data_IF_699011995924
#
_entry.id   IF_699011995924
#
_cell.length_a   1.000
_cell.length_b   1.000
_cell.length_c   1.000
_cell.angle_alpha   90.00
_cell.angle_beta   90.00
_cell.angle_gamma   90.00
#
_symmetry.space_group_name_H-M   'P 1'
#
loop_
_entity.id
_entity.type
_entity.pdbx_description
1 polymer ?
#
# COMPACT_ATOMS: atom_id res chain seq x y z
N UNK A 1 33.57 -22.86 44.39
CA UNK A 1 33.96 -22.27 43.26
C UNK A 1 32.42 -21.30 43.09
N UNK A 2 33.05 -20.15 42.81
CA UNK A 2 32.20 -19.03 42.38
C UNK A 2 32.14 -18.98 41.02
N UNK A 3 31.56 -19.11 40.42
CA UNK A 3 31.35 -18.62 39.04
C UNK A 3 31.00 -17.09 38.79
N UNK A 4 32.14 -16.28 38.21
CA UNK A 4 32.01 -14.79 37.65
C UNK A 4 31.36 -14.74 36.65
N UNK A 5 29.88 -14.05 36.83
CA UNK A 5 29.42 -13.62 35.18
C UNK A 5 29.80 -12.18 35.47
N UNK A 6 30.69 -12.24 34.20
CA UNK A 6 31.22 -11.18 33.64
C UNK A 6 30.65 -10.52 32.49
N UNK A 7 29.18 -10.07 33.08
CA UNK A 7 28.33 -8.69 31.83
C UNK A 7 28.83 -7.76 32.32
N UNK A 8 29.38 -7.09 30.57
CA UNK A 8 29.88 -5.65 30.98
C UNK A 8 28.78 -4.82 30.67
N UNK A 9 28.66 -4.13 31.72
CA UNK A 9 27.13 -2.98 31.45
C UNK A 9 27.14 -2.32 30.42
N UNK A 10 26.25 -2.16 29.06
CA UNK A 10 26.58 -1.06 28.34
C UNK A 10 25.72 -0.05 28.99
N UNK A 11 27.67 0.61 29.02
CA UNK A 11 26.73 2.20 29.48
C UNK A 11 25.83 3.03 28.12
N UNK A 12 24.65 2.53 28.64
CA UNK A 12 23.69 3.45 28.02
C UNK A 12 23.94 4.85 28.57
N UNK A 13 24.38 5.70 26.95
CA UNK A 13 24.06 7.20 27.63
C UNK A 13 22.94 7.30 28.17
N UNK A 14 22.89 8.47 29.05
CA UNK A 14 21.82 8.92 30.09
C UNK A 14 21.09 9.85 28.79
N UNK A 15 19.68 9.81 29.02
CA UNK A 15 18.99 10.43 28.09
C UNK A 15 19.08 11.72 28.03
N UNK A 16 19.76 12.53 29.05
CA UNK A 16 20.14 13.99 28.77
C UNK A 16 21.18 14.26 28.04
N UNK A 17 22.45 13.34 27.97
CA UNK A 17 23.61 13.74 26.87
C UNK A 17 23.12 13.09 25.52
N UNK A 18 21.82 12.21 25.22
CA UNK A 18 21.49 12.00 24.01
C UNK A 18 20.77 12.78 23.61
N UNK A 19 19.53 13.55 24.58
CA UNK A 19 19.33 14.94 24.13
C UNK A 19 19.70 15.80 23.38
N UNK A 20 20.59 16.71 24.04
CA UNK A 20 22.00 17.51 23.80
C UNK A 20 22.51 17.22 22.45
N UNK A 21 22.94 15.56 22.32
CA UNK A 21 23.32 15.27 21.08
C UNK A 21 22.19 15.28 19.92
N UNK A 22 20.88 15.13 20.06
CA UNK A 22 20.08 14.88 18.85
C UNK A 22 19.38 16.49 18.87
N UNK A 23 19.68 17.40 19.79
CA UNK A 23 18.86 18.82 19.74
C UNK A 23 20.41 19.41 18.87
N UNK A 24 21.21 18.65 18.34
CA UNK A 24 22.24 19.76 17.07
C UNK A 24 22.18 19.43 15.94
N UNK A 25 21.30 18.11 15.97
CA UNK A 25 20.84 17.64 14.32
C UNK A 25 19.27 18.76 13.64
N UNK A 26 19.68 18.67 12.21
CA UNK A 26 18.68 19.13 11.87
C UNK A 26 17.32 18.53 11.32
N UNK A 27 15.96 19.27 11.71
CA UNK A 27 15.03 18.17 11.55
C UNK A 27 14.97 17.17 10.98
N UNK A 28 15.60 17.18 9.65
CA UNK A 28 15.37 16.05 9.25
C UNK A 28 16.27 14.64 9.93
N UNK A 29 17.51 15.22 9.85
CA UNK A 29 18.43 14.26 10.98
C UNK A 29 18.12 13.64 11.89
N UNK A 30 17.34 13.95 12.41
CA UNK A 30 16.23 14.27 13.88
C UNK A 30 15.36 13.30 13.62
N UNK A 31 14.75 13.49 12.73
CA UNK A 31 13.50 12.30 12.09
C UNK A 31 14.23 11.21 11.60
N UNK A 32 15.32 10.94 11.19
CA UNK A 32 16.05 9.48 10.93
C UNK A 32 16.60 9.10 11.99
N UNK A 33 16.97 9.82 12.79
CA UNK A 33 17.94 9.28 14.63
C UNK A 33 16.93 8.72 14.71
N UNK A 34 15.44 8.96 14.90
CA UNK A 34 14.11 8.43 16.00
C UNK A 34 14.07 7.07 14.79
N UNK A 35 14.45 6.93 14.16
CA UNK A 35 14.35 5.47 13.13
C UNK A 35 15.60 4.71 13.78
N UNK A 36 16.22 5.13 14.68
CA UNK A 36 17.86 4.51 14.36
C UNK A 36 17.56 2.89 15.66
N UNK A 37 16.70 3.54 16.70
CA UNK A 37 16.51 2.53 17.96
C UNK A 37 15.18 2.93 19.22
N UNK A 38 14.53 2.11 19.81
CA UNK A 38 13.63 2.64 20.63
C UNK A 38 13.85 3.46 21.41
N UNK A 39 15.11 3.68 22.05
CA UNK A 39 15.99 4.84 23.24
C UNK A 39 15.88 6.51 22.67
N UNK A 40 16.55 6.16 21.50
CA UNK A 40 16.19 7.50 20.73
C UNK A 40 14.72 7.96 20.38
N UNK A 41 13.79 7.23 19.71
CA UNK A 41 12.67 7.45 19.50
C UNK A 41 12.42 7.63 21.12
N UNK A 42 11.75 7.45 22.04
CA UNK A 42 11.61 8.05 23.15
C UNK A 42 11.77 9.27 23.61
N UNK A 43 13.42 8.93 23.67
CA UNK A 43 13.94 10.96 24.10
C UNK A 43 13.47 11.57 23.00
N UNK A 44 13.37 11.47 21.80
CA UNK A 44 12.87 12.76 20.36
C UNK A 44 11.18 12.86 20.82
N UNK A 45 10.94 11.63 21.30
CA UNK A 45 9.24 11.88 21.21
C UNK A 45 8.72 12.54 22.73
N UNK A 46 9.89 12.22 23.75
CA UNK A 46 9.15 12.45 24.92
C UNK A 46 9.52 14.12 25.29
N UNK A 47 10.96 14.38 24.44
CA UNK A 47 11.12 16.28 24.71
C UNK A 47 10.87 16.85 23.52
N UNK A 48 10.07 16.61 22.43
CA UNK A 48 8.95 16.54 21.53
C UNK A 48 9.98 18.02 20.73
N UNK A 49 11.07 16.92 20.40
CA UNK A 49 12.41 17.33 19.44
C UNK A 49 12.11 17.83 18.02
N UNK A 50 11.13 16.81 17.59
CA UNK A 50 10.68 17.36 16.59
C UNK A 50 9.76 18.54 16.62
N UNK A 51 9.01 19.79 15.73
CA UNK A 51 8.22 20.35 15.65
C UNK A 51 6.44 20.11 15.91
N UNK A 52 5.96 19.64 16.59
CA UNK A 52 4.71 20.12 16.80
C UNK A 52 3.90 20.72 15.85
N UNK A 53 4.53 21.04 14.51
CA UNK A 53 3.21 22.26 13.71
C UNK A 53 2.91 21.32 13.18
N UNK A 54 1.39 21.66 13.48
CA UNK A 54 -0.24 20.61 13.20
C UNK A 54 -0.36 21.21 11.82
N UNK A 55 0.73 21.35 11.12
CA UNK A 55 0.92 21.17 9.59
C UNK A 55 1.45 20.63 8.32
N UNK A 56 2.93 20.30 9.48
CA UNK A 56 3.76 19.26 8.81
C UNK A 56 3.46 17.65 9.39
N UNK A 57 3.15 16.35 8.12
CA UNK A 57 2.92 15.20 8.27
C UNK A 57 4.73 15.11 8.45
N UNK A 58 4.74 14.30 9.47
CA UNK A 58 6.31 13.64 9.54
C UNK A 58 6.86 13.55 8.93
N UNK A 59 8.29 13.95 8.64
CA UNK A 59 9.38 13.59 8.08
C UNK A 59 9.97 12.70 7.22
N UNK A 60 8.93 10.85 8.08
CA UNK A 60 9.43 9.27 7.25
C UNK A 60 8.64 9.61 6.41
N UNK A 61 6.86 10.20 5.95
CA UNK A 61 6.49 9.88 5.25
C UNK A 61 6.62 10.92 4.18
N UNK A 62 7.25 10.51 3.01
CA UNK A 62 8.06 11.62 1.72
C UNK A 62 6.91 11.59 0.77
N UNK A 63 5.79 10.99 0.96
CA UNK A 63 5.25 11.08 -0.44
C UNK A 63 3.94 9.53 -0.96
N UNK A 64 3.44 9.96 -2.07
CA UNK A 64 2.81 8.68 -3.01
C UNK A 64 2.90 8.56 -3.89
N UNK A 65 3.76 7.17 -4.01
CA UNK A 65 3.85 6.72 -5.59
C UNK A 65 1.97 5.96 -6.21
N UNK A 66 1.34 6.96 -6.57
CA UNK A 66 0.18 6.95 -7.32
C UNK A 66 -0.12 6.13 -8.87
N UNK A 67 -0.78 5.30 -9.13
CA UNK A 67 -1.09 4.43 -10.40
C UNK A 67 -2.53 5.82 -10.91
N UNK A 68 -2.14 6.11 -11.98
CA UNK A 68 -3.66 6.74 -12.86
C UNK A 68 -3.98 5.45 -14.14
N UNK A 69 -5.09 5.36 -13.76
CA UNK A 69 -5.97 4.58 -14.97
C UNK A 69 -6.51 5.40 -15.70
N UNK A 70 -6.90 5.78 -17.20
CA UNK A 70 -6.25 4.58 -17.99
C UNK A 70 -4.72 4.68 -18.29
N UNK A 71 -4.06 3.59 -18.65
CA UNK A 71 -2.64 4.15 -18.77
C UNK A 71 -1.45 3.43 -18.22
N UNK A 72 -1.71 3.11 -16.76
CA UNK A 72 -0.96 2.42 -15.81
C UNK A 72 0.13 3.87 -15.84
N UNK A 73 -0.30 5.20 -15.50
CA UNK A 73 0.94 6.18 -15.45
C UNK A 73 1.26 6.00 -14.16
N UNK A 74 2.64 6.01 -13.66
CA UNK A 74 3.04 6.10 -12.13
C UNK A 74 3.00 7.95 -11.97
N UNK A 75 2.57 8.51 -10.62
CA UNK A 75 3.35 9.64 -10.56
C UNK A 75 3.62 9.68 -9.00
N UNK A 76 4.32 11.10 -8.85
CA UNK A 76 5.33 11.16 -7.01
C UNK A 76 4.70 12.26 -6.71
N UNK A 77 3.63 11.88 -5.77
CA UNK A 77 2.56 13.18 -5.07
C UNK A 77 3.61 13.35 -3.50
N UNK A 78 4.04 14.38 -3.63
CA UNK A 78 4.72 14.76 -2.68
C UNK A 78 5.09 16.18 -2.04
N UNK A 79 5.46 16.01 -0.78
CA UNK A 79 5.82 17.70 -0.13
C UNK A 79 6.98 18.25 -1.34
N UNK A 80 6.83 19.46 -1.42
CA UNK A 80 8.17 19.99 -1.88
C UNK A 80 9.42 20.19 -0.99
N UNK A 81 10.14 19.62 -0.05
CA UNK A 81 10.75 19.33 0.78
C UNK A 81 11.15 18.09 0.90
N UNK A 82 10.44 17.38 -0.13
CA UNK A 82 10.78 15.27 0.13
C UNK A 82 12.12 15.72 -0.32
N UNK A 83 12.89 14.68 0.28
CA UNK A 83 14.05 14.20 0.16
C UNK A 83 14.36 13.37 -1.35
N UNK A 84 13.56 13.32 -2.14
CA UNK A 84 12.90 11.87 -3.21
C UNK A 84 12.88 12.86 -4.28
N UNK A 85 13.71 12.78 -5.36
CA UNK A 85 12.81 13.47 -6.98
C UNK A 85 12.30 11.78 -7.12
N UNK A 86 10.98 12.57 -7.52
CA UNK A 86 9.90 10.77 -8.08
C UNK A 86 10.19 10.60 -9.73
N UNK A 87 11.77 11.39 -10.06
CA UNK A 87 11.41 10.91 -11.94
C UNK A 87 12.59 9.31 -11.82
N UNK A 88 12.42 8.91 -12.40
CA UNK A 88 13.42 7.44 -12.85
C UNK A 88 13.89 7.14 -14.23
N UNK A 89 14.55 8.48 -14.39
CA UNK A 89 15.22 8.60 -15.71
C UNK A 89 16.45 8.37 -15.64
N UNK A 90 17.28 7.88 -14.38
CA UNK A 90 18.25 7.20 -14.18
C UNK A 90 18.21 5.53 -15.30
N UNK A 91 16.80 5.10 -15.20
CA UNK A 91 15.78 3.69 -15.67
C UNK A 91 16.17 4.20 -17.16
N UNK A 92 16.91 2.70 -17.97
CA UNK A 92 16.94 3.26 -19.44
C UNK A 92 15.46 2.23 -19.99
N UNK A 93 14.28 2.87 -19.86
CA UNK A 93 13.16 2.06 -20.56
C UNK A 93 12.54 3.19 -21.04
N UNK A 94 12.00 2.80 -22.24
CA UNK A 94 11.34 3.10 -23.50
C UNK A 94 9.35 3.63 -23.24
N UNK A 95 9.21 2.46 -22.43
CA UNK A 95 7.82 2.37 -22.19
C UNK A 95 7.45 2.85 -20.52
N UNK A 96 6.65 3.94 -20.36
CA UNK A 96 6.39 4.46 -19.21
C UNK A 96 5.26 3.39 -18.18
N UNK A 97 4.23 2.92 -18.96
CA UNK A 97 3.39 2.06 -18.56
C UNK A 97 4.28 1.06 -17.51
N UNK A 98 5.24 0.55 -18.26
CA UNK A 98 6.17 -0.96 -17.74
C UNK A 98 6.73 -0.26 -16.40
N UNK A 99 6.91 0.97 -16.01
CA UNK A 99 7.42 1.66 -14.36
C UNK A 99 6.11 1.26 -13.72
N UNK A 100 5.24 1.04 -14.06
CA UNK A 100 3.60 1.43 -12.82
C UNK A 100 4.68 0.39 -11.74
N UNK A 101 4.67 1.42 -10.26
CA UNK A 101 4.51 0.40 -9.43
C UNK A 101 3.49 -0.47 -8.86
N UNK A 102 3.83 -1.80 -8.37
CA UNK A 102 3.16 -2.98 -8.01
C UNK A 102 2.74 -2.75 -6.82
N UNK A 103 4.03 -2.79 -6.21
CA UNK A 103 3.95 -2.64 -4.76
C UNK A 103 5.10 -1.30 -4.13
N UNK A 104 5.22 -1.82 -2.43
CA UNK A 104 6.25 -0.88 -2.25
C UNK A 104 6.25 -1.71 -0.19
N UNK A 105 7.81 -1.84 0.24
CA UNK A 105 8.00 -1.93 1.08
C UNK A 105 9.10 -1.28 1.78
N UNK A 106 9.24 -0.69 2.70
CA UNK A 106 9.94 0.30 3.98
C UNK A 106 11.49 0.97 2.84
N UNK A 107 10.62 1.65 1.52
CA UNK A 107 11.91 2.49 1.03
C UNK A 107 12.16 1.90 -0.28
N UNK A 108 11.90 0.39 -0.76
CA UNK A 108 11.77 -0.18 -2.07
C UNK A 108 10.18 -0.10 -2.43
N UNK A 109 10.43 -0.07 -3.75
CA UNK A 109 9.42 0.00 -4.45
C UNK A 109 9.45 -1.20 -5.94
N UNK A 110 8.70 -1.64 -6.11
CA UNK A 110 8.75 -2.61 -6.88
C UNK A 110 7.62 -2.63 -8.05
N UNK A 111 8.09 -2.60 -9.31
CA UNK A 111 7.28 -2.25 -10.63
C UNK A 111 7.21 -3.61 -11.78
N UNK A 112 5.94 -2.76 -12.48
CA UNK A 112 5.69 -4.34 -13.36
C UNK A 112 6.29 -4.88 -14.21
N UNK A 113 7.53 -3.88 -14.94
CA UNK A 113 8.64 -4.79 -15.59
C UNK A 113 9.47 -5.89 -14.82
N UNK A 114 9.35 -6.07 -13.48
CA UNK A 114 10.03 -6.75 -12.67
C UNK A 114 11.28 -6.26 -12.12
N UNK A 115 11.25 -4.49 -11.50
CA UNK A 115 12.69 -4.24 -11.21
C UNK A 115 11.94 -3.80 -9.75
N UNK A 116 12.99 -3.83 -8.86
CA UNK A 116 12.90 -3.10 -7.66
C UNK A 116 14.21 -1.89 -7.54
N UNK A 117 13.39 -1.04 -6.91
CA UNK A 117 13.99 0.07 -7.19
C UNK A 117 14.03 0.90 -5.98
N UNK A 118 14.87 1.32 -5.40
CA UNK A 118 15.27 2.54 -4.12
C UNK A 118 15.47 4.10 -4.97
N UNK A 119 14.30 4.39 -5.29
CA UNK A 119 14.43 5.88 -5.27
C UNK A 119 15.42 6.66 -4.44
N UNK A 120 15.66 6.77 -3.20
CA UNK A 120 16.73 7.71 -2.64
C UNK A 120 17.88 7.41 -3.34
N UNK A 121 18.58 6.16 -3.36
CA UNK A 121 20.02 5.85 -3.80
C UNK A 121 20.10 5.62 -5.36
N UNK A 122 18.76 5.61 -6.04
CA UNK A 122 18.77 5.91 -7.02
C UNK A 122 19.24 4.00 -8.31
N UNK A 123 19.16 3.20 -6.90
CA UNK A 123 19.50 1.84 -7.38
C UNK A 123 18.73 0.93 -7.82
N UNK A 124 18.93 -0.32 -8.43
CA UNK A 124 17.54 -0.67 -9.07
C UNK A 124 18.40 -2.26 -9.42
N UNK A 125 17.06 -3.11 -9.54
CA UNK A 125 17.74 -4.61 -10.24
C UNK A 125 16.62 -5.18 -10.64
N UNK A 126 16.86 -5.80 -11.52
CA UNK A 126 15.93 -6.67 -12.35
C UNK A 126 15.78 -7.95 -11.66
N UNK A 127 14.28 -8.84 -11.31
CA UNK A 127 14.48 -9.55 -11.32
C UNK A 127 14.72 -10.74 -12.67
N UNK A 128 14.94 -12.25 -12.22
CA UNK A 128 15.26 -12.94 -13.27
C UNK A 128 13.89 -13.57 -13.74
N UNK A 129 14.02 -13.54 -15.11
CA UNK A 129 13.13 -14.83 -15.75
C UNK A 129 12.28 -15.51 -14.83
N UNK A 130 11.23 -16.01 -14.46
CA UNK A 130 10.72 -17.23 -13.99
C UNK A 130 9.58 -17.87 -15.10
N UNK A 131 9.93 -18.88 -15.10
CA UNK A 131 8.76 -20.01 -16.14
C UNK A 131 7.74 -19.80 -15.64
N UNK A 132 6.94 -19.09 -16.12
CA UNK A 132 5.26 -19.72 -16.10
C UNK A 132 4.99 -21.18 -15.93
N UNK A 133 4.84 -21.58 -15.15
CA UNK A 133 4.30 -23.01 -15.02
C UNK A 133 2.87 -22.83 -14.62
N UNK A 134 1.98 -22.95 -15.34
CA UNK A 134 0.40 -22.67 -14.91
C UNK A 134 0.13 -23.69 -14.09
N UNK A 135 0.84 -24.17 -13.07
CA UNK A 135 0.20 -24.87 -11.96
C UNK A 135 -1.06 -25.04 -11.61
N UNK A 136 -2.27 -24.42 -12.28
CA UNK A 136 -3.40 -24.68 -11.97
C UNK A 136 -4.35 -23.86 -13.60
N UNK A 137 -3.35 -24.70 -14.59
CA UNK A 137 -4.27 -24.40 -15.77
C UNK A 137 -6.14 -25.06 -15.63
N UNK A 138 -6.55 -23.94 -14.96
CA UNK A 138 -8.09 -24.62 -14.73
C UNK A 138 -8.53 -24.05 -16.30
N UNK A 139 -9.09 -25.29 -16.87
CA UNK A 139 -9.48 -25.10 -18.18
C UNK A 139 -10.36 -24.38 -18.55
N UNK A 140 -10.76 -23.12 -18.87
CA UNK A 140 -12.09 -21.97 -18.65
C UNK A 140 -11.49 -20.73 -17.46
N UNK A 141 -10.29 -20.65 -17.29
CA UNK A 141 -10.46 -19.78 -16.57
C UNK A 141 -9.08 -19.09 -16.70
N UNK A 142 -9.07 -17.56 -15.90
CA UNK A 142 -7.78 -16.61 -15.74
C UNK A 142 -7.77 -17.08 -14.35
N UNK A 143 -6.29 -17.25 -13.85
CA UNK A 143 -5.58 -16.69 -12.63
C UNK A 143 -4.23 -15.84 -12.42
N UNK A 144 -4.77 -14.82 -11.92
CA UNK A 144 -3.55 -13.50 -12.04
C UNK A 144 -2.52 -13.89 -11.26
N UNK A 145 -1.64 -13.17 -11.52
CA UNK A 145 -0.91 -13.50 -10.37
C UNK A 145 -0.04 -11.66 -9.97
N UNK A 146 0.55 -12.19 -8.80
CA UNK A 146 0.80 -10.70 -7.85
C UNK A 146 1.75 -10.60 -7.31
N UNK A 147 2.32 -10.00 -7.56
CA UNK A 147 3.81 -9.81 -6.73
C UNK A 147 4.03 -8.48 -5.42
N UNK A 148 4.58 -9.11 -4.63
CA UNK A 148 4.52 -8.47 -3.38
C UNK A 148 6.18 -8.20 -2.76
N UNK A 149 6.71 -7.21 -2.32
CA UNK A 149 7.89 -6.85 -1.90
C UNK A 149 8.01 -7.29 -0.11
N UNK A 150 8.72 -7.85 0.67
CA UNK A 150 9.44 -7.99 1.84
C UNK A 150 10.42 -7.43 1.79
N UNK A 151 11.01 -6.48 2.89
CA UNK A 151 12.09 -5.55 3.23
C UNK A 151 11.87 -5.07 4.28
N UNK A 152 13.17 -5.58 5.10
CA UNK A 152 12.99 -5.05 6.48
C UNK A 152 14.36 -4.79 7.16
N UNK A 153 14.93 -3.69 6.73
CA UNK A 153 16.06 -3.19 6.34
C UNK A 153 16.66 -3.14 7.93
N UNK A 154 15.80 -3.19 9.07
CA UNK A 154 16.12 -3.33 10.74
C UNK A 154 16.82 -5.05 10.88
N UNK A 155 16.12 -6.08 9.76
CA UNK A 155 16.33 -7.41 10.11
C UNK A 155 17.25 -7.68 9.23
N UNK A 156 17.63 -7.66 7.98
CA UNK A 156 18.38 -7.92 6.76
C UNK A 156 18.50 -6.68 5.64
N UNK A 157 19.60 -6.19 4.82
CA UNK A 157 19.97 -5.84 3.79
C UNK A 157 19.10 -6.16 2.54
N UNK A 158 18.62 -7.68 2.71
CA UNK A 158 17.90 -8.43 2.06
C UNK A 158 16.38 -8.02 1.61
N UNK A 159 16.02 -8.61 0.24
CA UNK A 159 14.44 -8.05 0.00
C UNK A 159 13.92 -9.45 -0.72
N UNK A 160 12.81 -9.72 -0.58
CA UNK A 160 12.22 -10.96 -1.09
C UNK A 160 10.89 -10.26 -1.89
N UNK A 161 10.69 -11.41 -2.89
CA UNK A 161 9.45 -11.33 -3.23
C UNK A 161 8.69 -12.05 -3.72
N UNK A 162 7.31 -11.85 -3.08
CA UNK A 162 6.42 -13.30 -3.36
C UNK A 162 5.51 -12.99 -4.45
N UNK A 163 5.45 -14.05 -5.16
CA UNK A 163 4.09 -14.04 -6.31
C UNK A 163 3.14 -15.15 -5.92
N UNK A 164 1.56 -14.46 -5.56
CA UNK A 164 0.70 -14.64 -5.34
C UNK A 164 -0.01 -15.36 -6.32
N UNK A 165 -1.06 -16.30 -6.97
CA UNK A 165 -1.94 -17.03 -7.39
C UNK A 165 -3.17 -15.97 -6.49
N UNK A 166 -3.65 -14.92 -7.61
CA UNK A 166 -4.98 -14.70 -7.17
C UNK A 166 -6.32 -15.35 -6.52
N UNK A 167 -7.28 -15.46 -6.47
CA UNK A 167 -8.55 -16.15 -6.90
C UNK A 167 -8.89 -16.78 -8.00
N UNK A 168 -9.02 -17.67 -9.16
CA UNK A 168 -9.06 -18.16 -10.28
C UNK A 168 -9.96 -17.35 -9.97
N UNK A 169 -10.59 -16.84 -11.56
CA UNK A 169 -11.87 -15.88 -11.74
C UNK A 169 -12.40 -16.64 -13.74
N UNK A 170 -13.57 -16.48 -13.50
CA UNK A 170 -13.71 -16.54 -15.52
C UNK A 170 -14.66 -15.55 -15.80
N UNK A 171 -14.37 -14.70 -17.09
CA UNK A 171 -14.34 -13.78 -17.81
C UNK A 171 -15.72 -13.99 -18.19
N UNK A 172 -16.27 -12.99 -18.26
CA UNK A 172 -17.91 -13.19 -18.40
C UNK A 172 -17.97 -12.47 -19.85
N UNK A 173 -18.72 -12.96 -20.76
CA UNK A 173 -18.61 -12.37 -22.32
C UNK A 173 -17.57 -11.89 -22.94
N UNK A 174 -16.58 -12.33 -23.49
CA UNK A 174 -15.52 -12.51 -24.27
C UNK A 174 -16.42 -12.70 -25.42
N UNK A 175 -16.56 -11.91 -26.04
CA UNK A 175 -17.53 -12.01 -27.64
C UNK A 175 -16.04 -12.31 -28.27
N UNK A 176 -14.82 -11.69 -28.06
CA UNK A 176 -13.66 -12.05 -28.26
C UNK A 176 -12.79 -13.08 -27.99
N UNK A 177 -13.16 -13.70 -27.51
CA UNK A 177 -12.06 -14.90 -27.38
C UNK A 177 -13.35 -16.14 -27.34
N UNK A 178 -13.78 -17.00 -28.72
CA UNK A 178 -14.63 -18.13 -28.73
C UNK A 178 -14.60 -18.99 -27.77
N UNK A 179 -13.52 -19.40 -26.67
CA UNK A 179 -13.51 -20.48 -26.34
C UNK A 179 -13.19 -20.09 -24.57
N UNK A 180 -13.92 -19.28 -23.81
CA UNK A 180 -13.44 -18.87 -22.64
C UNK A 180 -14.79 -19.10 -22.08
N UNK A 181 -16.01 -18.95 -22.50
CA UNK A 181 -17.11 -19.17 -22.00
C UNK A 181 -17.70 -20.35 -21.04
N UNK A 182 -16.93 -21.17 -20.94
CA UNK A 182 -17.22 -22.45 -19.72
C UNK A 182 -16.77 -22.18 -18.30
N UNK A 183 -17.76 -22.00 -17.82
CA UNK A 183 -17.66 -21.87 -16.44
C UNK A 183 -17.15 -22.78 -15.27
N UNK A 184 -16.61 -22.71 -14.09
CA UNK A 184 -15.28 -23.73 -13.56
C UNK A 184 -16.00 -25.51 -13.71
N UNK A 185 -15.03 -26.13 -13.90
CA UNK A 185 -15.80 -27.45 -14.07
C UNK A 185 -15.98 -28.01 -12.25
N UNK A 186 -17.35 -28.69 -11.64
CA UNK A 186 -17.91 -28.77 -10.63
C UNK A 186 -16.91 -29.54 -9.52
N UNK A 187 -15.55 -30.12 -10.15
CA UNK A 187 -14.80 -30.19 -8.98
C UNK A 187 -13.63 -28.93 -8.54
N UNK A 188 -13.57 -27.96 -9.74
CA UNK A 188 -12.71 -27.08 -9.66
C UNK A 188 -13.71 -26.06 -8.10
N UNK A 189 -15.11 -26.01 -8.55
CA UNK A 189 -16.07 -25.43 -7.65
C UNK A 189 -16.01 -25.64 -6.30
N UNK A 190 -15.68 -26.57 -6.08
CA UNK A 190 -15.31 -27.59 -4.61
C UNK A 190 -14.34 -27.23 -4.26
N UNK A 191 -13.47 -26.92 -4.58
CA UNK A 191 -11.79 -26.91 -4.15
C UNK A 191 -11.55 -25.76 -3.11
N UNK A 192 -11.42 -26.26 -2.18
CA UNK A 192 -11.09 -24.94 -1.12
C UNK A 192 -10.14 -24.26 -1.43
N UNK A 193 -10.18 -22.23 -1.04
CA UNK A 193 -9.66 -21.79 -1.48
C UNK A 193 -8.99 -20.73 -0.20
N UNK A 194 -7.98 -20.23 0.27
CA UNK A 194 -6.73 -20.56 -0.49
C UNK A 194 -6.51 -22.11 -0.23
N UNK A 195 -5.61 -23.10 -1.20
CA UNK A 195 -5.79 -24.42 -0.49
C UNK A 195 -4.85 -24.80 0.89
N UNK A 196 -4.59 -25.79 1.47
CA UNK A 196 -4.49 -25.76 2.60
C UNK A 196 -2.72 -26.28 2.39
N UNK A 197 -2.37 -26.52 1.13
CA UNK A 197 -0.48 -26.59 1.38
C UNK A 197 -0.86 -25.37 0.21
N UNK A 198 -0.31 -24.21 -0.01
CA UNK A 198 -0.55 -23.31 -0.37
C UNK A 198 1.69 -22.69 -1.05
N UNK A 199 1.61 -23.76 -2.32
CA UNK A 199 2.84 -23.32 -2.86
C UNK A 199 3.22 -21.91 -3.47
N UNK A 200 4.17 -21.25 -2.82
CA UNK A 200 4.13 -19.46 -3.98
C UNK A 200 5.84 -19.60 -4.22
N UNK A 201 5.68 -19.18 -5.01
CA UNK A 201 7.43 -18.73 -5.70
C UNK A 201 8.12 -17.21 -4.96
N UNK A 202 9.15 -17.78 -4.68
CA UNK A 202 9.85 -16.31 -3.83
C UNK A 202 11.20 -16.28 -4.29
N UNK A 203 11.25 -14.80 -4.50
CA UNK A 203 12.76 -13.88 -5.34
C UNK A 203 13.49 -13.71 -4.17
N UNK A 204 14.17 -14.30 -3.94
CA UNK A 204 15.58 -13.44 -2.55
C UNK A 204 16.40 -12.93 -3.12
N UNK A 205 16.95 -11.85 -2.48
CA UNK A 205 18.02 -11.09 -3.43
C UNK A 205 19.04 -11.44 -2.59
N UNK A 206 19.12 -11.95 -1.90
CA UNK A 206 20.55 -12.60 -0.99
C UNK A 206 20.87 -13.95 -2.65
N UNK A 207 19.96 -14.86 -2.73
CA UNK A 207 20.66 -15.79 -3.30
C UNK A 207 20.67 -15.48 -5.05
N UNK A 208 19.52 -14.48 -5.15
CA UNK A 208 18.94 -13.82 -6.75
C UNK A 208 18.53 -14.95 -7.42
N UNK A 209 17.77 -15.96 -6.70
CA UNK A 209 17.22 -17.03 -7.55
C UNK A 209 15.59 -16.86 -7.03
N UNK A 210 14.62 -17.90 -7.78
CA UNK A 210 13.48 -17.74 -7.51
C UNK A 210 13.67 -19.37 -6.96
N UNK A 211 12.51 -19.64 -5.57
CA UNK A 211 12.82 -21.01 -4.89
C UNK A 211 11.07 -21.14 -5.03
N UNK A 212 10.28 -22.62 -4.99
CA UNK A 212 9.24 -23.05 -4.95
C UNK A 212 9.07 -22.71 -3.45
N UNK A 213 8.14 -22.46 -2.60
CA UNK A 213 8.41 -22.60 -0.93
C UNK A 213 6.59 -22.77 -0.62
N UNK A 214 6.43 -23.75 0.12
CA UNK A 214 4.96 -24.26 0.20
C UNK A 214 4.60 -23.58 1.54
N UNK A 215 3.43 -23.20 2.03
CA UNK A 215 3.10 -22.55 3.02
C UNK A 215 1.96 -23.28 3.68
N UNK A 216 1.54 -23.76 4.62
CA UNK A 216 0.58 -24.45 5.67
C UNK A 216 -0.63 -23.93 5.95
N UNK A 217 -1.76 -23.70 5.77
CA UNK A 217 -2.93 -23.23 6.26
C UNK A 217 -2.63 -23.67 7.43
N UNK A 218 -2.94 -22.34 8.81
CA UNK A 218 -3.33 -22.69 10.02
C UNK A 218 -4.75 -22.57 10.01
N UNK A 219 -5.97 -23.37 10.30
CA UNK A 219 -6.88 -23.05 10.18
C UNK A 219 -8.19 -23.26 9.29
N UNK A 220 -9.06 -22.93 8.65
CA UNK A 220 -10.50 -23.09 7.67
C UNK A 220 -9.88 -22.18 6.68
N UNK A 221 -10.03 -22.46 5.54
CA UNK A 221 -10.19 -21.68 4.28
C UNK A 221 -10.88 -20.55 4.49
N UNK A 222 -10.85 -19.63 3.25
CA UNK A 222 -12.30 -18.61 3.22
C UNK A 222 -13.45 -18.98 2.31
N UNK A 223 -13.31 -20.05 1.90
CA UNK A 223 -14.05 -20.60 0.98
C UNK A 223 -14.06 -21.69 -0.06
N UNK A 224 -14.83 -21.84 -1.21
CA UNK A 224 -14.31 -22.68 -2.55
C UNK A 224 -14.35 -21.45 -3.60
N UNK A 225 -13.87 -22.54 -4.51
CA UNK A 225 -13.39 -21.90 -5.92
C UNK A 225 -14.83 -21.25 -6.52
N UNK A 226 -15.94 -21.86 -6.06
CA UNK A 226 -17.27 -21.77 -6.54
C UNK A 226 -17.87 -20.62 -5.71
N UNK A 227 -17.42 -20.33 -4.71
CA UNK A 227 -18.35 -19.13 -3.15
C UNK A 227 -17.68 -18.15 -4.07
N UNK A 228 -16.79 -17.80 -4.41
CA UNK A 228 -15.56 -16.65 -5.18
C UNK A 228 -15.64 -16.47 -6.39
N UNK A 229 -16.33 -17.06 -7.74
CA UNK A 229 -16.57 -17.14 -8.69
C UNK A 229 -17.20 -16.00 -9.34
N UNK A 230 -17.91 -15.17 -8.45
CA UNK A 230 -19.17 -14.39 -9.15
C UNK A 230 -18.21 -12.82 -8.83
N UNK A 231 -16.81 -12.63 -8.24
CA UNK A 231 -16.20 -11.60 -7.80
C UNK A 231 -15.60 -11.06 -9.13
N UNK A 232 -16.08 -10.14 -9.26
CA UNK A 232 -15.60 -9.30 -10.55
C UNK A 232 -13.92 -9.00 -10.25
N UNK A 233 -13.04 -9.15 -11.35
CA UNK A 233 -11.76 -8.67 -10.83
C UNK A 233 -11.66 -7.86 -9.70
N UNK A 234 -10.60 -8.45 -8.71
CA UNK A 234 -10.29 -8.14 -7.78
C UNK A 234 -9.60 -6.48 -8.39
N UNK A 235 -9.96 -5.23 -7.92
CA UNK A 235 -9.29 -3.89 -7.83
C UNK A 235 -8.10 -4.37 -7.32
N UNK A 236 -6.99 -3.50 -7.41
CA UNK A 236 -6.17 -3.67 -6.94
C UNK A 236 -5.35 -4.19 -6.02
N UNK A 237 -4.98 -5.23 -5.49
CA UNK A 237 -4.87 -5.69 -4.24
C UNK A 237 -3.48 -5.49 -3.58
N UNK A 238 -3.73 -5.01 -2.29
CA UNK A 238 -2.61 -3.97 -1.21
C UNK A 238 -2.46 -5.15 -0.73
N UNK A 239 -1.13 -5.21 0.11
CA UNK A 239 -0.37 -5.55 0.69
C UNK A 239 0.35 -5.30 2.05
N UNK A 240 0.61 -5.65 3.14
CA UNK A 240 1.17 -5.15 4.31
C UNK A 240 2.50 -5.63 5.05
N UNK A 241 3.48 -5.30 4.49
CA UNK A 241 4.15 -6.56 5.79
C UNK A 241 4.92 -5.20 6.85
N UNK A 242 4.30 -6.63 8.13
CA UNK A 242 4.54 -6.00 9.86
C UNK A 242 5.00 -7.10 10.04
N UNK A 243 5.76 -6.87 11.26
CA UNK A 243 6.59 -7.41 12.21
C UNK A 243 6.75 -8.97 11.78
N UNK A 244 7.71 -9.46 10.47
CA UNK A 244 7.61 -10.56 10.07
C UNK A 244 6.76 -11.26 9.75
N UNK A 245 5.21 -10.43 9.21
CA UNK A 245 4.49 -11.61 8.66
C UNK A 245 3.94 -10.55 7.52
N UNK A 246 3.46 -11.43 6.20
CA UNK A 246 3.38 -10.77 4.96
C UNK A 246 1.64 -10.96 5.04
N UNK A 247 0.82 -9.73 5.23
CA UNK A 247 -0.95 -9.87 4.79
C UNK A 247 -1.16 -9.33 3.69
N UNK A 248 -2.09 -10.58 2.60
CA UNK A 248 -2.18 -9.98 1.44
C UNK A 248 -3.54 -9.82 1.64
N UNK A 249 -4.03 -8.75 0.89
CA UNK A 249 -5.57 -8.69 0.75
C UNK A 249 -6.12 -9.33 -0.89
N UNK A 250 -7.19 -10.61 -0.79
CA UNK A 250 -7.65 -11.30 -1.83
C UNK A 250 -9.37 -11.19 -1.31
N UNK A 251 -9.98 -10.81 -2.18
CA UNK A 251 -11.37 -10.56 -2.28
C UNK A 251 -12.07 -10.43 -1.06
N UNK A 252 -12.64 -10.72 -0.55
CA UNK A 252 -13.16 -10.69 0.69
C UNK A 252 -12.30 -11.24 2.29
N UNK A 253 -11.00 -11.56 1.99
CA UNK A 253 -10.30 -11.99 3.22
C UNK A 253 -8.62 -11.33 2.93
N UNK A 254 -8.09 -11.91 3.97
CA UNK A 254 -6.74 -11.31 4.47
C UNK A 254 -5.91 -12.79 4.52
N UNK A 255 -4.63 -13.01 3.40
CA UNK A 255 -3.72 -14.10 3.58
C UNK A 255 -2.49 -13.75 4.21
N UNK A 256 -2.47 -13.84 5.38
CA UNK A 256 -1.51 -13.68 6.69
C UNK A 256 -1.03 -14.67 6.78
N UNK A 257 0.88 -14.67 6.02
CA UNK A 257 1.73 -15.16 6.06
C UNK A 257 2.87 -14.97 6.91
N UNK A 258 3.13 -15.93 7.98
CA UNK A 258 4.58 -16.08 8.74
C UNK A 258 5.66 -16.08 8.39
N UNK A 259 6.55 -15.08 8.11
CA UNK A 259 7.96 -15.87 6.96
C UNK A 259 8.87 -16.62 8.57
N UNK A 260 8.30 -17.01 9.65
CA UNK A 260 9.45 -17.39 10.23
C UNK A 260 9.33 -19.14 10.20
N UNK A 261 7.75 -19.94 9.92
CA UNK A 261 7.25 -21.02 10.37
C UNK A 261 6.72 -21.63 8.84
N UNK A 262 7.07 -21.02 7.81
CA UNK A 262 6.10 -21.54 6.53
C UNK A 262 4.64 -21.82 6.62
N UNK A 263 4.25 -20.96 7.43
CA UNK A 263 2.53 -21.01 7.76
C UNK A 263 1.82 -19.70 7.76
N UNK A 264 0.70 -19.95 7.16
CA UNK A 264 -0.73 -18.90 6.51
C UNK A 264 -1.75 -19.48 7.29
N UNK A 265 -2.16 -18.04 7.52
CA UNK A 265 -4.05 -18.04 8.24
C UNK A 265 -4.58 -16.81 7.44
N UNK A 266 -6.17 -17.71 7.01
CA UNK A 266 -6.86 -16.81 6.52
C UNK A 266 -7.80 -15.79 7.61
N UNK A 267 -8.25 -14.84 7.12
CA UNK A 267 -8.94 -13.63 8.37
C UNK A 267 -9.77 -13.34 7.28
N UNK A 268 -10.60 -13.48 7.51
CA UNK A 268 -12.03 -12.69 6.93
C UNK A 268 -12.15 -11.55 7.13
N UNK A 269 -12.25 -10.19 6.09
CA UNK A 269 -12.25 -8.93 6.50
C UNK A 269 -13.70 -8.50 7.14
N UNK A 270 -13.96 -7.35 7.80
CA UNK A 270 -15.42 -7.56 8.41
C UNK A 270 -16.20 -6.68 7.32
N UNK A 271 -16.45 -7.49 6.82
CA UNK A 271 -17.99 -6.94 5.86
C UNK A 271 -18.99 -6.51 6.68
N UNK A 272 -19.38 -5.07 6.59
CA UNK A 272 -20.65 -4.79 7.61
C UNK A 272 -22.00 -5.31 6.76
N UNK A 273 -23.11 -5.43 7.90
CA UNK A 273 -24.35 -5.85 7.40
C UNK A 273 -25.13 -5.08 6.82
N UNK A 274 -24.26 -3.45 5.85
CA UNK A 274 -25.02 -2.92 5.41
C UNK A 274 -24.29 -2.68 4.19
N UNK A 275 -23.97 -3.23 3.68
CA UNK A 275 -22.76 -3.63 2.44
C UNK A 275 -24.05 -5.01 1.78
N UNK A 276 -24.48 -4.02 0.41
CA UNK A 276 -25.48 -4.80 -0.89
C UNK A 276 -24.21 -5.78 -1.35
N UNK A 277 -25.02 -6.63 -1.94
CA UNK A 277 -24.17 -7.65 -2.26
C UNK A 277 -23.63 -7.30 -3.88
N UNK A 278 -24.06 -6.41 -3.90
CA UNK A 278 -23.69 -5.22 -5.65
C UNK A 278 -23.05 -4.44 -4.89
N UNK A 279 -22.79 -4.41 -4.21
CA UNK A 279 -21.98 -2.85 -3.99
C UNK A 279 -20.51 -3.46 -3.83
N UNK A 280 -19.12 -3.30 -4.91
CA UNK A 280 -17.96 -3.47 -4.65
C UNK A 280 -17.77 -2.15 -3.75
N UNK A 281 -17.28 -3.20 -2.47
CA UNK A 281 -16.69 -2.36 -1.69
C UNK A 281 -14.95 -1.76 -1.97
N UNK A 282 -14.89 -1.03 -1.70
CA UNK A 282 -13.38 -0.66 -2.47
C UNK A 282 -12.85 -0.61 -0.47
N UNK A 283 -11.79 -1.72 -0.68
CA UNK A 283 -11.00 -2.06 0.41
C UNK A 283 -9.68 -1.45 0.04
N UNK A 284 -8.78 -0.86 1.01
CA UNK A 284 -7.17 -0.88 1.57
C UNK A 284 -6.88 -1.02 2.56
N UNK A 285 -5.93 -2.31 2.31
CA UNK A 285 -4.78 -2.78 3.39
C UNK A 285 -3.44 -2.30 3.44
N UNK A 286 -3.37 -2.13 4.54
CA UNK A 286 -2.15 -1.35 5.25
C UNK A 286 -1.62 -0.83 6.60
N UNK A 287 -0.48 -0.75 6.88
CA UNK A 287 0.32 -0.61 7.83
C UNK A 287 0.38 0.71 8.81
N UNK A 288 -0.21 0.64 10.27
CA UNK A 288 0.39 2.13 10.63
C UNK A 288 0.65 1.90 11.83
N UNK A 289 1.07 2.93 12.79
CA UNK A 289 1.71 2.91 14.22
C UNK A 289 1.41 1.50 14.80
N UNK A 290 0.09 0.96 14.95
CA UNK A 290 0.00 -0.24 16.29
C UNK A 290 0.20 -1.37 15.27
N UNK A 291 -0.50 -1.37 13.95
CA UNK A 291 -0.50 -2.68 13.18
C UNK A 291 -0.90 -2.73 11.84
N UNK A 292 -2.02 -4.02 11.55
CA UNK A 292 -2.16 -3.54 10.28
C UNK A 292 -3.91 -3.30 10.71
N UNK A 293 -4.21 -2.37 9.30
CA UNK A 293 -5.26 -2.15 9.09
C UNK A 293 -5.78 -1.82 8.02
N UNK A 294 -7.53 -1.88 8.12
CA UNK A 294 -8.39 -1.88 6.81
C UNK A 294 -9.02 -0.94 6.43
N UNK A 295 -9.49 -0.25 5.79
CA UNK A 295 -9.82 0.93 4.93
C UNK A 295 -10.67 0.28 4.32
N UNK A 296 -12.65 0.75 4.47
CA UNK A 296 -13.32 0.51 3.76
C UNK A 296 -14.13 1.92 2.76
N UNK A 297 -14.49 1.80 1.90
CA UNK A 297 -15.72 3.02 1.39
C UNK A 297 -16.52 2.04 0.82
N UNK A 298 -17.88 2.95 1.44
CA UNK A 298 -18.89 1.65 1.36
C UNK A 298 -20.57 2.88 1.37
N UNK A 299 -21.04 2.37 0.27
CA UNK A 299 -22.59 3.20 0.17
C UNK A 299 -22.39 4.58 -0.93
N UNK A 300 -23.13 4.67 -1.31
CA UNK A 300 -23.18 5.72 -2.52
C UNK A 300 -23.56 7.24 -1.94
N UNK A 301 -25.26 7.41 -1.68
CA UNK A 301 -25.16 8.39 -1.08
C UNK A 301 -26.04 8.42 0.56
N UNK A 302 -25.23 8.20 1.51
CA UNK A 302 -24.17 8.90 1.69
C UNK A 302 -22.89 7.70 1.60
N UNK A 303 -21.83 8.50 1.07
CA UNK A 303 -20.69 7.61 1.11
C UNK A 303 -19.90 7.10 2.24
N UNK A 304 -20.04 6.06 3.26
CA UNK A 304 -19.28 6.16 4.54
C UNK A 304 -17.82 5.43 4.23
N UNK A 305 -17.18 5.67 5.49
CA UNK A 305 -16.04 5.23 5.71
C UNK A 305 -15.70 4.59 6.74
N UNK A 306 -15.05 3.34 6.79
CA UNK A 306 -15.26 2.74 8.07
C UNK A 306 -13.62 2.16 8.05
N UNK A 307 -12.59 2.42 9.25
CA UNK A 307 -11.25 1.90 9.32
C UNK A 307 -11.49 0.39 10.63
N UNK A 308 -10.74 -0.19 10.37
CA UNK A 308 -10.39 -1.52 11.04
C UNK A 308 -9.34 -1.49 11.65
N UNK A 309 -8.40 -1.74 12.78
CA UNK A 309 -7.38 -2.32 12.95
C UNK A 309 -7.47 -3.57 13.54
N UNK A 310 -6.58 -4.43 12.87
CA UNK A 310 -6.29 -6.03 13.36
C UNK A 310 -5.92 -6.03 14.77
N UNK A 311 -6.39 -6.67 15.28
CA UNK A 311 -6.18 -7.36 16.80
C UNK A 311 -5.86 -8.42 16.53
N UNK A 312 -4.38 -8.74 17.06
CA UNK A 312 -3.52 -9.79 17.12
C UNK A 312 -3.29 -10.61 18.32
N UNK A 313 -3.83 -10.01 19.53
CA UNK A 313 -3.52 -10.25 21.44
C UNK A 313 -3.98 -11.78 21.30
N UNK A 314 -3.47 -12.21 22.13
CA UNK A 314 -4.06 -13.41 22.81
C UNK A 314 -4.37 -14.64 21.55
N UNK A 315 -3.56 -14.38 20.54
CA UNK A 315 -3.44 -15.83 19.43
C UNK A 315 -5.12 -15.32 18.99
N UNK A 316 -5.65 -14.80 18.97
CA UNK A 316 -6.96 -15.08 18.24
C UNK A 316 -6.79 -13.95 17.61
N UNK A 317 -6.93 -13.43 15.50
CA UNK A 317 -7.18 -12.42 14.99
C UNK A 317 -8.42 -11.82 14.49
N UNK A 318 -8.76 -10.48 15.49
CA UNK A 318 -10.14 -9.59 15.13
C UNK A 318 -9.71 -8.27 14.69
N UNK A 319 -10.93 -7.99 13.80
CA UNK A 319 -10.73 -6.87 13.29
C UNK A 319 -11.91 -5.98 14.68
N UNK A 320 -10.85 -5.01 14.85
CA UNK A 320 -11.56 -3.74 16.18
C UNK A 320 -12.07 -2.53 14.71
N UNK A 321 -13.47 -2.50 15.13
CA UNK A 321 -13.75 -1.15 14.43
C UNK A 321 -12.85 -0.16 15.32
N UNK A 322 -12.22 1.28 14.45
CA UNK A 322 -11.88 2.27 14.93
C UNK A 322 -12.70 3.03 14.63
N UNK A 323 -13.10 3.31 13.34
CA UNK A 323 -13.91 4.50 12.69
C UNK A 323 -15.32 4.48 12.17
N UNK A 324 -15.94 4.93 12.02
CA UNK A 324 -17.36 4.49 10.99
C UNK A 324 -17.63 5.89 10.71
N UNK A 325 -17.28 6.27 9.64
CA UNK A 325 -17.45 7.84 9.13
C UNK A 325 -18.42 8.15 8.02
N UNK A 326 -19.51 9.17 8.12
CA UNK A 326 -19.90 9.64 6.74
C UNK A 326 -18.73 11.16 6.38
N UNK A 327 -18.58 10.40 5.30
CA UNK A 327 -17.22 11.39 4.15
C UNK A 327 -18.47 12.68 3.74
N UNK A 328 -19.29 12.70 3.64
CA UNK A 328 -20.30 13.78 3.15
C UNK A 328 -20.41 15.22 4.37
N UNK A 329 -20.40 14.69 4.98
CA UNK A 329 -20.71 14.98 6.45
C UNK A 329 -19.11 15.84 7.29
N UNK A 330 -18.10 14.78 7.13
CA UNK A 330 -16.79 15.28 7.41
C UNK A 330 -16.51 16.13 6.47
N UNK A 331 -16.69 16.21 4.97
CA UNK A 331 -15.98 17.08 4.25
C UNK A 331 -17.17 18.59 3.61
N UNK A 332 -18.25 18.26 4.09
CA UNK A 332 -19.32 19.76 4.30
C UNK A 332 -18.87 20.63 4.83
N UNK A 333 -18.35 20.48 6.36
CA UNK A 333 -17.89 21.74 7.15
C UNK A 333 -16.46 22.00 6.85
N UNK A 334 -15.52 21.40 6.00
CA UNK A 334 -14.49 21.71 5.42
C UNK A 334 -14.21 22.93 4.83
N UNK A 335 -13.07 24.05 5.22
CA UNK A 335 -13.23 24.84 4.72
C UNK A 335 -12.08 25.37 3.55
N UNK A 336 -12.01 24.77 2.46
CA UNK A 336 -11.54 24.43 1.49
C UNK A 336 -10.60 26.12 0.95
N UNK A 337 -9.57 26.84 1.33
CA UNK A 337 -8.95 27.16 0.83
C UNK A 337 -8.41 26.77 -0.16
N UNK A 338 -8.71 28.13 -1.17
CA UNK A 338 -7.89 27.82 -2.92
C UNK A 338 -6.90 28.36 -3.01
N UNK A 339 -6.06 27.55 -3.99
CA UNK A 339 -4.35 28.26 -3.83
C UNK A 339 -3.41 27.64 -3.13
N UNK A 340 -3.87 27.20 -1.93
CA UNK A 340 -2.46 26.62 -1.06
C UNK A 340 -1.97 25.20 -1.68
N UNK A 341 -1.18 25.21 -2.85
CA UNK A 341 -0.74 23.99 -2.61
C UNK A 341 0.43 23.53 -2.07
N UNK A 342 0.06 22.92 -1.18
CA UNK A 342 1.20 22.47 -0.34
C UNK A 342 2.04 21.07 -0.60
N UNK A 343 1.17 20.00 -0.92
CA UNK A 343 1.97 19.14 -2.16
C UNK A 343 2.01 19.25 -3.70
N UNK A 344 2.96 18.76 -4.83
CA UNK A 344 3.08 18.63 -5.80
C UNK A 344 3.11 17.25 -6.65
N UNK A 345 2.59 17.08 -7.74
CA UNK A 345 2.26 15.83 -8.33
C UNK A 345 3.63 16.18 -9.62
N UNK A 346 5.04 14.84 -9.54
CA UNK A 346 5.54 15.12 -10.39
C UNK A 346 5.87 13.31 -11.53
N UNK A 347 5.69 13.28 -12.60
CA UNK A 347 5.20 12.28 -13.22
C UNK A 347 7.08 11.21 -13.12
N UNK A 348 7.19 10.12 -12.74
CA UNK A 348 7.92 9.56 -12.73
C UNK A 348 8.82 9.18 -14.62
N UNK A 349 8.14 9.36 -15.55
CA UNK A 349 8.72 9.41 -17.00
C UNK A 349 7.76 10.49 -17.63
N UNK A 350 8.91 11.82 -18.35
CA UNK A 350 8.39 12.96 -18.79
C UNK A 350 7.90 12.45 -20.50
N UNK A 351 8.50 10.73 -20.67
CA UNK A 351 8.52 10.75 -22.32
C UNK A 351 7.32 10.49 -22.29
N UNK A 352 6.00 10.32 -22.08
CA UNK A 352 4.55 10.45 -22.53
C UNK A 352 4.03 11.87 -22.42
N UNK A 353 4.60 12.89 -21.61
CA UNK A 353 4.18 14.04 -21.64
C UNK A 353 4.48 15.48 -22.68
N UNK A 354 5.10 14.75 -23.72
CA UNK A 354 5.32 15.74 -24.79
C UNK A 354 4.26 15.40 -26.07
N UNK A 355 3.46 14.07 -25.56
CA UNK A 355 2.19 13.61 -27.01
C UNK A 355 1.03 13.46 -26.77
N UNK A 356 1.10 14.67 -25.46
CA UNK A 356 -0.51 15.02 -25.39
C UNK A 356 -0.59 16.83 -25.05
N UNK A 357 0.76 17.33 -24.71
CA UNK A 357 0.46 18.68 -24.57
C UNK A 357 0.17 19.34 -25.57
N UNK A 358 -0.19 18.76 -26.86
CA UNK A 358 -0.88 19.56 -28.21
C UNK A 358 -2.29 19.93 -27.80
N UNK A 359 -3.68 19.46 -26.97
CA UNK A 359 -4.56 20.14 -26.28
C UNK A 359 -4.05 20.67 -25.13
N UNK A 360 -3.92 22.40 -25.11
CA UNK A 360 -4.12 23.50 -24.05
C UNK A 360 -5.47 23.56 -23.46
N UNK A 361 -6.05 23.04 -23.31
CA UNK A 361 -7.01 23.31 -22.47
C UNK A 361 -6.84 23.36 -20.94
N UNK A 362 -6.46 24.37 -20.22
CA UNK A 362 -6.35 24.90 -18.37
C UNK A 362 -7.84 24.87 -18.12
N UNK A 363 -7.99 23.26 -17.85
CA UNK A 363 -9.36 22.78 -17.27
C UNK A 363 -9.41 23.30 -16.14
N UNK A 364 -9.90 24.35 -15.87
CA UNK A 364 -9.83 24.94 -14.35
C UNK A 364 -11.91 24.18 -13.80
N UNK A 365 -11.60 23.54 -12.77
CA UNK A 365 -12.51 23.08 -12.88
C UNK A 365 -13.85 24.05 -12.54
N UNK A 366 -15.14 23.76 -13.48
CA UNK A 366 -16.32 24.24 -12.87
C UNK A 366 -16.74 24.17 -11.20
N UNK A 367 -16.68 25.10 -10.63
CA UNK A 367 -16.81 25.12 -9.12
C UNK A 367 -18.19 25.46 -8.85
N UNK A 368 -19.53 25.15 -9.98
CA UNK A 368 -20.70 25.67 -9.68
C UNK A 368 -21.35 24.40 -8.78
N UNK A 369 -21.18 23.52 -9.55
CA UNK A 369 -21.38 21.80 -9.06
C UNK A 369 -21.71 21.46 -7.41
N UNK A 370 -23.13 21.15 -7.22
CA UNK A 370 -23.41 20.56 -6.21
C UNK A 370 -22.53 19.63 -5.41
N UNK A 371 -22.24 20.28 -3.97
CA UNK A 371 -21.51 18.81 -3.22
C UNK A 371 -22.00 17.92 -2.96
N UNK A 372 -23.61 17.58 -3.46
CA UNK A 372 -23.27 16.07 -3.35
C UNK A 372 -23.47 15.39 -4.55
N UNK A 373 -23.50 15.65 -5.70
CA UNK A 373 -22.73 15.21 -6.56
C UNK A 373 -21.53 14.90 -6.80
N UNK A 374 -20.67 15.88 -5.49
CA UNK A 374 -18.85 15.14 -5.30
C UNK A 374 -18.85 13.71 -4.59
N UNK A 375 -19.66 12.95 -4.02
CA UNK A 375 -19.91 12.08 -3.24
C UNK A 375 -20.29 10.60 -3.67
N UNK A 376 -20.49 10.56 -5.27
CA UNK A 376 -20.66 9.40 -5.66
C UNK A 376 -19.65 8.09 -5.29
N UNK A 377 -19.58 6.80 -5.33
CA UNK A 377 -18.78 5.63 -5.10
C UNK A 377 -17.69 6.02 -5.67
N UNK A 378 -17.97 6.23 -7.02
CA UNK A 378 -16.74 6.40 -8.33
C UNK A 378 -15.68 7.73 -7.64
N UNK A 379 -16.04 8.79 -6.43
CA UNK A 379 -15.16 9.80 -6.60
C UNK A 379 -14.13 10.29 -5.51
N UNK A 380 -14.26 8.81 -4.67
CA UNK A 380 -13.46 8.91 -3.85
C UNK A 380 -12.32 7.80 -4.01
N UNK A 381 -10.96 7.87 -3.77
CA UNK A 381 -10.28 6.88 -3.81
C UNK A 381 -9.25 6.92 -2.90
N UNK A 382 -8.73 5.74 -1.99
CA UNK A 382 -7.90 5.42 -0.82
C UNK A 382 -6.71 5.47 -1.14
N UNK A 383 -5.79 6.44 -0.92
CA UNK A 383 -4.64 6.74 -0.71
C UNK A 383 -3.07 5.75 -0.10
N UNK A 384 -3.60 5.40 1.28
CA UNK A 384 -3.63 4.51 2.59
C UNK A 384 -3.09 5.06 3.50
N UNK A 385 -2.49 4.32 4.45
CA UNK A 385 -2.10 4.60 5.75
C UNK A 385 -0.42 5.40 5.68
N UNK A 386 -0.78 6.73 6.79
CA UNK A 386 0.66 6.62 7.05
C UNK A 386 1.05 5.43 7.71
N UNK A 387 2.76 5.24 7.55
CA UNK A 387 3.41 4.17 8.30
C UNK A 387 3.50 3.91 9.76
N UNK A 388 3.51 5.19 10.71
CA UNK A 388 3.40 5.83 11.84
C UNK A 388 2.96 6.56 12.54
N UNK A 389 1.98 6.65 12.24
CA UNK A 389 0.64 7.57 12.60
C UNK A 389 -0.65 7.12 12.38
N UNK A 390 -1.40 7.34 13.08
CA UNK A 390 -2.70 6.91 12.95
C UNK A 390 -4.02 7.91 11.71
N UNK A 391 -3.18 8.11 10.59
CA UNK A 391 -3.84 8.52 9.99
C UNK A 391 -4.14 8.08 8.84
N UNK A 392 -5.44 7.67 8.08
CA UNK A 392 -5.34 7.55 6.57
C UNK A 392 -5.55 8.69 5.18
N UNK A 393 -5.22 8.41 4.48
CA UNK A 393 -5.20 9.32 3.08
C UNK A 393 -6.14 8.96 2.04
N UNK A 394 -6.86 9.96 1.72
CA UNK A 394 -8.08 9.66 0.64
C UNK A 394 -7.83 10.52 -0.36
N UNK A 395 -8.07 10.69 -1.33
CA UNK A 395 -8.37 11.40 -2.61
C UNK A 395 -9.79 11.88 -3.35
N UNK A 396 -10.17 12.83 -3.26
CA UNK A 396 -11.46 13.25 -4.05
C UNK A 396 -11.79 13.26 -5.41
N UNK A 397 -12.57 13.26 -6.08
CA UNK A 397 -12.91 13.58 -7.35
C UNK A 397 -12.28 14.45 -8.13
N UNK A 398 -11.91 15.83 -7.27
CA UNK A 398 -11.57 16.65 -8.23
C UNK A 398 -9.84 16.64 -8.17
N UNK A 399 -9.60 15.69 -7.49
CA UNK A 399 -8.23 15.34 -7.43
C UNK A 399 -7.44 16.27 -6.06
N UNK A 400 -8.19 16.50 -4.80
CA UNK A 400 -8.03 17.04 -3.90
C UNK A 400 -7.74 15.18 -3.08
N UNK A 401 -6.51 15.61 -2.66
CA UNK A 401 -5.76 14.58 -1.44
C UNK A 401 -5.45 14.93 0.38
N UNK A 402 -6.36 14.18 0.88
CA UNK A 402 -6.84 14.67 2.16
C UNK A 402 -6.17 13.87 3.20
N UNK A 403 -5.84 14.24 3.89
CA UNK A 403 -4.97 13.43 5.51
C UNK A 403 -6.38 13.71 6.78
N UNK A 404 -6.54 12.26 6.77
CA UNK A 404 -7.67 12.08 8.24
C UNK A 404 -7.37 11.60 9.01
N UNK A 405 -7.06 12.61 10.13
CA UNK A 405 -6.36 11.89 11.33
C UNK A 405 -7.83 11.22 12.55
N UNK A 406 -7.52 9.84 12.46
CA UNK A 406 -8.60 9.16 13.06
C UNK A 406 -8.75 9.22 14.42
N UNK A 407 -7.74 10.03 15.03
CA UNK A 407 -7.72 9.84 16.07
C UNK A 407 -8.28 11.18 16.84
N UNK A 408 -8.24 12.14 16.32
CA UNK A 408 -8.83 13.32 16.93
C UNK A 408 -9.77 13.90 15.55
N UNK A 409 -10.23 12.92 14.44
CA UNK A 409 -11.01 13.34 13.63
C UNK A 409 -10.85 14.47 12.83
N UNK A 410 -9.80 15.22 12.57
CA UNK A 410 -9.05 16.52 11.92
C UNK A 410 -8.86 15.95 10.47
N UNK A 411 -9.40 16.92 9.86
CA UNK A 411 -8.64 17.05 8.36
C UNK A 411 -7.56 17.76 7.44
N UNK A 412 -6.80 17.55 6.82
CA UNK A 412 -5.83 18.56 6.43
C UNK A 412 -5.88 18.18 4.79
N UNK A 413 -6.08 19.19 4.09
CA UNK A 413 -5.68 19.23 2.82
C UNK A 413 -4.21 19.38 2.13
N UNK A 414 -3.77 18.36 1.54
CA UNK A 414 -2.53 18.46 1.43
C UNK A 414 -2.50 19.11 -0.14
N UNK A 415 -3.21 19.19 -0.82
CA UNK A 415 -3.46 20.06 -2.39
C UNK A 415 -3.82 19.21 -3.18
N UNK A 416 -3.45 19.34 -4.38
CA UNK A 416 -4.11 18.54 -5.93
C UNK A 416 -3.69 17.39 -6.20
N UNK A 417 -3.69 16.45 -6.23
CA UNK A 417 -3.12 15.09 -7.03
C UNK A 417 -4.09 14.82 -8.31
N UNK A 418 -3.19 15.18 -9.24
CA UNK A 418 -3.43 15.52 -10.67
C UNK A 418 -3.20 14.08 -11.44
N UNK A 419 -3.91 13.60 -12.22
CA UNK A 419 -3.77 13.04 -13.14
C UNK A 419 -3.16 13.86 -14.84
N UNK A 420 -3.10 13.13 -15.48
CA UNK A 420 -2.77 14.44 -16.69
C UNK A 420 -4.05 14.31 -17.64
N UNK A 421 -4.82 13.35 -17.62
CA UNK A 421 -6.51 14.07 -18.26
C UNK A 421 -7.29 13.90 -17.59
N UNK A 422 -8.62 14.32 -17.89
CA UNK A 422 -9.86 14.98 -17.13
C UNK A 422 -10.69 13.59 -16.91
N UNK A 423 -10.37 12.47 -17.09
CA UNK A 423 -10.49 10.95 -16.60
C UNK A 423 -9.74 9.97 -16.27
N UNK A 424 -8.98 10.51 -15.90
CA UNK A 424 -7.71 9.80 -14.96
C UNK A 424 -8.06 9.47 -13.50
N UNK A 425 -8.39 8.32 -12.89
CA UNK A 425 -8.30 8.42 -11.75
C UNK A 425 -7.42 7.08 -10.60
N UNK A 426 -6.92 7.44 -9.55
CA UNK A 426 -6.14 6.58 -9.23
C UNK A 426 -6.48 5.02 -9.23
N UNK A 427 -6.27 4.58 -9.55
CA UNK A 427 -5.65 3.01 -9.73
C UNK A 427 -5.36 2.34 -8.22
N UNK A 428 -4.15 2.68 -7.84
CA UNK A 428 -3.24 2.01 -6.70
C UNK A 428 -2.57 3.53 -6.34
N UNK A 429 -2.58 3.52 -5.04
CA UNK A 429 -1.46 4.46 -4.36
C UNK A 429 -0.60 3.92 -3.14
N UNK A 430 0.80 4.23 -3.03
CA UNK A 430 1.64 3.84 -2.13
C UNK A 430 2.11 4.56 -1.18
N UNK A 431 1.89 4.59 -0.11
CA UNK A 431 2.70 5.44 0.61
C UNK A 431 4.51 5.41 0.89
N UNK A 432 4.94 6.29 0.74
CA UNK A 432 6.27 6.29 0.59
C UNK A 432 7.39 7.16 1.68
N UNK A 433 8.20 6.04 2.32
CA UNK A 433 8.92 6.12 2.96
C UNK A 433 10.02 5.78 2.63
N UNK A 434 11.38 7.00 2.87
CA UNK A 434 12.87 6.79 2.50
C UNK A 434 13.07 5.37 2.88
N UNK A 435 14.21 4.74 2.25
CA UNK A 435 14.78 4.13 2.88
C UNK A 435 16.77 4.14 2.40
N UNK A 436 17.67 4.70 3.19
CA UNK A 436 18.99 4.92 2.72
C UNK A 436 19.63 3.38 2.93
N UNK A 437 19.27 2.58 2.94
CA UNK A 437 20.02 1.16 2.84
C UNK A 437 20.12 0.97 1.58
N UNK A 438 20.98 0.74 1.19
CA UNK A 438 20.58 -0.06 -0.16
C UNK A 438 21.93 -0.30 -0.87
N UNK A 439 22.70 -1.65 -0.66
CA UNK A 439 23.47 -2.03 -1.81
C UNK A 439 22.17 -2.98 -2.45
N UNK A 440 22.39 -2.89 -3.79
CA UNK A 440 21.25 -3.57 -4.58
C UNK A 440 21.98 -4.50 -5.15
N UNK A 441 23.30 -4.69 -5.25
CA UNK A 441 24.07 -5.21 -5.70
C UNK A 441 24.12 -6.45 -5.88
#
# INVERSE_FOLDING_TARGET
>A
METISTGRPVHMVPDDVMADILHRLGPHDLAVSRCVCKPWCAVIDARRMLPADSHLLPLSLAGFFTVFTPGSLTAYFSRPSAPVVGKFDYLDTHDACSLSVVDQCNGLLLTKDHRVINPVTQQWASLPPYSFMFTLCIKGGYQPEDMYLVFDPSVSPHYEVFLFHSVPYTIPDADYYEDVSEAFPPAVKKMEWPPSSYTLRVYSSKTRQWEEKPFIREGEAAGTIGDMEFALSPGHCHAAYWRRALYVHQHDFVIRITLSNDKYKVIKLPLGLDVQPDDEPDHYLGKSEKGVYCALLYGENPLGLRIWFLDETCGQMKWLLKRDINLGNLLADFPWEYGHRSWSTQYVNDAYGKSMALTGENFEPDYSINVSAIFAKYNVSLLGFHPYREILFFCTIFGRAIAYHFNSSKIEDLGYLQGKGPRDYVEASFPYTPCQMGDMS
#
